data_IF_157688614652
#
_entry.id   IF_157688614652
#
_cell.length_a   1.000
_cell.length_b   1.000
_cell.length_c   1.000
_cell.angle_alpha   90.00
_cell.angle_beta   90.00
_cell.angle_gamma   90.00
#
_symmetry.space_group_name_H-M   'P 1'
#
loop_
_entity.id
_entity.type
_entity.pdbx_description
1 polymer ?
#
# COMPACT_ATOMS: atom_id res chain seq x y z
N UNK A 1 7.85 26.03 -5.02
CA UNK A 1 6.78 26.06 -5.58
C UNK A 1 6.27 24.73 -5.72
N UNK A 2 5.87 24.05 -4.95
CA UNK A 2 5.46 22.60 -5.75
C UNK A 2 4.61 22.22 -6.46
N UNK A 3 4.84 21.69 -7.23
CA UNK A 3 3.79 21.40 -8.50
C UNK A 3 2.70 20.41 -7.87
N UNK A 4 1.83 20.99 -7.51
CA UNK A 4 0.88 20.38 -7.27
C UNK A 4 -0.94 20.99 -7.90
N UNK A 5 -1.14 20.02 -8.58
CA UNK A 5 -2.43 20.63 -9.35
C UNK A 5 -3.53 19.85 -8.32
N UNK A 6 -4.78 20.58 -7.90
CA UNK A 6 -5.77 19.95 -7.58
C UNK A 6 -7.07 20.62 -8.24
N UNK A 7 -7.73 19.39 -8.24
CA UNK A 7 -8.99 19.69 -9.39
C UNK A 7 -10.63 18.60 -8.63
N UNK A 8 -11.39 19.39 -8.70
CA UNK A 8 -12.56 18.66 -8.23
C UNK A 8 -13.82 18.84 -9.07
N UNK A 9 -14.49 17.19 -9.28
CA UNK A 9 -15.19 17.13 -10.28
C UNK A 9 -16.15 16.36 -9.83
N UNK A 10 -17.47 16.46 -9.93
CA UNK A 10 -19.00 15.50 -9.38
C UNK A 10 -18.74 15.09 -8.30
N UNK A 11 -17.81 15.64 -7.24
CA UNK A 11 -17.73 15.12 -5.86
C UNK A 11 -16.04 14.25 -5.40
N UNK A 12 -15.91 13.88 -6.53
CA UNK A 12 -14.18 13.59 -6.73
C UNK A 12 -13.01 14.49 -6.85
N UNK A 13 -12.12 14.24 -5.76
CA UNK A 13 -10.88 14.92 -6.22
C UNK A 13 -9.65 14.13 -6.48
N UNK A 14 -8.91 14.76 -7.72
CA UNK A 14 -7.96 14.80 -8.29
C UNK A 14 -6.84 15.36 -7.72
N UNK A 15 -5.96 14.82 -7.24
CA UNK A 15 -4.57 15.30 -6.88
C UNK A 15 -3.69 15.27 -7.89
N UNK A 16 -2.67 16.14 -8.86
CA UNK A 16 -1.70 15.44 -9.47
C UNK A 16 -0.38 16.13 -8.84
N UNK A 17 0.93 15.53 -8.91
CA UNK A 17 1.95 15.63 -8.85
C UNK A 17 3.18 16.02 -9.76
N UNK A 18 3.75 15.88 -10.04
CA UNK A 18 4.83 15.23 -11.36
C UNK A 18 5.08 13.72 -11.44
N UNK A 19 5.14 13.34 -10.33
CA UNK A 19 5.44 11.63 -9.84
C UNK A 19 3.70 11.05 -9.92
N UNK A 20 3.02 11.90 -9.17
CA UNK A 20 2.02 10.76 -8.90
C UNK A 20 0.39 11.69 -9.41
N UNK A 21 -0.14 10.56 -9.32
CA UNK A 21 -2.33 11.17 -9.60
C UNK A 21 -2.74 10.10 -8.30
N UNK A 22 -3.34 11.12 -7.74
CA UNK A 22 -4.33 10.53 -6.76
C UNK A 22 -5.94 11.45 -7.04
N UNK A 23 -6.51 10.02 -6.70
CA UNK A 23 -8.14 10.12 -7.36
C UNK A 23 -8.08 9.70 -6.06
N UNK A 24 -9.69 10.39 -5.49
CA UNK A 24 -10.23 10.41 -3.97
C UNK A 24 -11.99 10.32 -4.33
N UNK A 25 -12.57 9.62 -4.73
CA UNK A 25 -13.95 9.70 -4.94
C UNK A 25 -14.77 8.72 -4.07
N UNK A 26 -15.80 9.46 -3.76
CA UNK A 26 -16.68 9.32 -2.25
C UNK A 26 -17.99 8.57 -3.02
N UNK A 27 -18.00 6.98 -2.60
CA UNK A 27 -19.24 6.97 -2.26
C UNK A 27 -20.16 6.64 -1.43
N UNK A 28 -21.13 6.19 -1.70
CA UNK A 28 -22.24 5.86 -0.45
C UNK A 28 -22.41 4.40 -0.34
N UNK A 29 -21.61 4.07 0.60
CA UNK A 29 -21.75 2.55 1.04
C UNK A 29 -22.85 1.75 0.47
N UNK A 30 -22.67 0.77 -0.34
CA UNK A 30 -24.10 -0.20 -0.51
C UNK A 30 -23.71 -1.72 0.50
N UNK A 31 -24.63 -2.16 0.81
CA UNK A 31 -24.65 -3.30 1.85
C UNK A 31 -23.65 -4.34 1.49
N UNK A 32 -22.21 -4.25 1.57
CA UNK A 32 -21.60 -5.58 1.59
C UNK A 32 -21.16 -6.40 2.52
N UNK A 33 -21.12 -7.64 2.63
CA UNK A 33 -21.56 -8.93 2.84
C UNK A 33 -19.95 -8.48 4.39
N UNK A 34 -20.24 -8.66 5.36
CA UNK A 34 -19.85 -8.48 6.93
C UNK A 34 -19.22 -7.23 7.10
N UNK A 35 -20.06 -5.78 7.04
CA UNK A 35 -19.72 -4.70 7.34
C UNK A 35 -21.44 -3.46 7.82
N UNK A 36 -21.30 -3.77 9.39
CA UNK A 36 -22.85 -3.20 9.61
C UNK A 36 -21.94 -1.57 10.23
N UNK A 37 -23.42 -0.65 9.77
CA UNK A 37 -23.39 0.79 9.73
C UNK A 37 -22.09 1.73 9.21
N UNK A 38 -21.66 1.23 8.06
CA UNK A 38 -20.96 2.17 7.51
C UNK A 38 -22.10 2.85 6.03
N UNK A 39 -21.85 3.78 6.14
CA UNK A 39 -22.75 4.85 5.87
C UNK A 39 -22.25 5.61 4.16
N UNK A 40 -20.85 5.79 4.38
CA UNK A 40 -20.02 6.59 3.17
C UNK A 40 -18.81 5.88 3.37
N UNK A 41 -18.20 5.59 1.54
CA UNK A 41 -16.29 4.55 1.73
C UNK A 41 -15.93 6.00 0.58
N UNK A 42 -14.87 6.10 0.79
CA UNK A 42 -13.70 6.65 0.54
C UNK A 42 -13.08 6.17 -0.42
N UNK A 43 -12.87 5.94 -1.43
CA UNK A 43 -11.86 5.13 -2.87
C UNK A 43 -10.81 6.29 -3.27
N UNK A 44 -9.37 5.52 -2.80
CA UNK A 44 -8.20 6.55 -3.30
C UNK A 44 -7.53 5.47 -3.85
N UNK A 45 -7.31 6.12 -4.90
CA UNK A 45 -6.46 5.31 -6.10
C UNK A 45 -5.52 6.33 -6.26
N UNK A 46 -4.23 5.64 -6.49
CA UNK A 46 -2.98 6.06 -6.55
C UNK A 46 -2.42 5.70 -7.45
N UNK A 47 -1.68 6.41 -8.77
CA UNK A 47 -0.71 5.89 -9.52
C UNK A 47 0.58 6.79 -10.36
N UNK A 48 1.07 5.74 -11.01
CA UNK A 48 2.27 6.87 -11.68
C UNK A 48 1.97 7.89 -12.60
N UNK A 49 2.62 8.60 -12.26
CA UNK A 49 2.32 9.43 -14.20
C UNK A 49 4.06 9.81 -14.42
N UNK A 50 5.61 9.01 -13.91
CA UNK A 50 6.21 8.52 -14.30
C UNK A 50 6.58 6.53 -14.45
N UNK A 51 7.41 6.07 -15.20
CA UNK A 51 8.18 5.08 -15.38
C UNK A 51 8.69 5.17 -13.97
N UNK A 52 8.41 3.79 -13.39
CA UNK A 52 8.55 3.08 -12.03
C UNK A 52 10.67 3.58 -11.83
N UNK A 53 11.29 3.21 -12.52
CA UNK A 53 12.49 3.71 -12.80
C UNK A 53 12.97 5.10 -12.54
N UNK A 54 11.80 6.02 -12.99
CA UNK A 54 12.48 7.25 -12.80
C UNK A 54 11.34 8.38 -11.46
N UNK A 55 11.34 7.44 -10.90
CA UNK A 55 10.12 7.87 -9.35
C UNK A 55 11.99 8.20 -8.72
N UNK A 56 11.80 9.65 -8.10
CA UNK A 56 13.14 9.95 -7.30
C UNK A 56 13.01 9.38 -5.77
N UNK A 57 11.94 9.35 -5.16
CA UNK A 57 11.84 9.03 -3.97
C UNK A 57 10.97 7.53 -4.18
N UNK A 58 11.23 6.42 -4.40
CA UNK A 58 10.95 4.74 -4.29
C UNK A 58 9.91 4.84 -3.09
N UNK A 59 8.63 4.83 -3.36
CA UNK A 59 7.67 4.24 -2.10
C UNK A 59 8.20 3.18 -1.28
N UNK A 60 7.74 2.91 -0.01
CA UNK A 60 7.60 1.65 0.73
C UNK A 60 6.62 1.87 1.97
N UNK A 61 6.41 1.24 2.64
CA UNK A 61 5.34 0.53 3.05
C UNK A 61 4.10 -0.16 2.91
N UNK A 62 2.80 0.64 3.34
CA UNK A 62 1.67 -0.29 3.25
C UNK A 62 1.07 -0.03 1.70
N UNK A 63 1.42 1.53 1.23
CA UNK A 63 1.47 1.75 -0.19
C UNK A 63 2.21 1.97 -0.87
N UNK A 64 2.45 1.86 -2.54
CA UNK A 64 2.58 1.83 -3.10
C UNK A 64 4.56 1.03 -3.20
N UNK A 65 4.70 0.77 -1.96
CA UNK A 65 5.88 -0.35 -1.85
C UNK A 65 6.38 -1.59 -2.98
N UNK A 66 5.41 -1.69 -4.06
CA UNK A 66 5.24 -2.55 -4.92
C UNK A 66 6.01 -1.86 -6.20
N UNK A 67 6.24 -0.75 -5.96
CA UNK A 67 7.03 0.26 -7.25
C UNK A 67 8.44 -0.11 -7.12
N UNK A 68 8.94 -1.13 -6.91
CA UNK A 68 10.54 -1.62 -6.73
C UNK A 68 11.13 -1.91 -8.14
N UNK A 69 10.62 -1.84 -8.80
CA UNK A 69 11.20 -2.04 -10.22
C UNK A 69 11.26 -3.63 -10.65
N UNK A 70 11.00 -4.20 -9.79
CA UNK A 70 10.26 -6.31 -10.13
C UNK A 70 9.73 -6.80 -10.26
N UNK A 71 8.41 -5.88 -10.18
CA UNK A 71 7.22 -6.58 -11.23
C UNK A 71 6.36 -7.97 -9.88
N UNK A 72 7.21 -8.35 -8.94
CA UNK A 72 6.99 -8.85 -7.78
C UNK A 72 6.05 -8.58 -6.34
N UNK A 73 5.25 -9.53 -6.48
CA UNK A 73 4.49 -9.61 -5.10
C UNK A 73 4.78 -10.59 -4.28
N UNK A 74 5.00 -10.65 -3.18
CA UNK A 74 5.39 -11.01 -2.08
C UNK A 74 4.47 -11.57 -0.86
N UNK A 75 4.18 -12.65 -0.49
CA UNK A 75 3.13 -13.25 0.64
C UNK A 75 4.42 -13.43 1.49
N UNK A 76 3.82 -12.29 2.86
CA UNK A 76 4.34 -12.80 4.33
C UNK A 76 3.65 -13.77 5.13
N UNK A 77 4.39 -14.08 6.06
CA UNK A 77 3.74 -15.17 7.22
C UNK A 77 2.50 -14.88 7.44
N UNK A 78 2.04 -16.46 7.32
CA UNK A 78 0.71 -16.78 7.64
C UNK A 78 0.56 -17.33 9.18
N UNK A 79 -0.11 -16.58 10.17
CA UNK A 79 -1.06 -17.56 11.24
C UNK A 79 -1.69 -18.52 10.92
N UNK A 80 -1.24 -19.76 11.85
CA UNK A 80 -2.04 -21.11 11.65
C UNK A 80 -2.90 -20.67 12.80
N UNK A 81 -4.49 -20.93 12.53
CA UNK A 81 -5.82 -20.26 13.40
C UNK A 81 -6.35 -21.45 14.08
N UNK A 82 -6.39 -21.45 15.49
CA UNK A 82 -7.01 -22.67 15.82
C UNK A 82 -8.70 -23.10 15.41
N UNK A 83 -9.62 -23.86 15.08
CA UNK A 83 -10.64 -23.99 15.41
C UNK A 83 -11.40 -23.78 16.43
N UNK A 84 -11.08 -23.33 17.65
CA UNK A 84 -12.25 -23.10 18.47
C UNK A 84 -10.73 -22.40 19.46
N UNK A 85 -11.60 -21.16 20.16
CA UNK A 85 -10.68 -20.70 21.48
C UNK A 85 -9.55 -19.15 21.29
N UNK A 86 -9.34 -18.66 22.24
CA UNK A 86 -8.71 -17.34 22.00
C UNK A 86 -7.29 -17.86 21.15
N UNK A 87 -6.61 -16.74 20.55
CA UNK A 87 -5.23 -17.08 19.72
C UNK A 87 -4.80 -15.38 19.94
N UNK A 88 -3.73 -15.79 19.92
CA UNK A 88 -2.55 -14.58 19.89
C UNK A 88 -2.00 -14.88 18.36
N UNK A 89 -2.36 -13.52 17.80
CA UNK A 89 -1.21 -13.74 16.43
C UNK A 89 0.05 -13.18 16.57
N UNK A 90 0.87 -13.99 15.74
CA UNK A 90 2.29 -13.89 15.46
C UNK A 90 2.65 -13.27 14.62
N UNK A 91 2.14 -13.82 13.35
CA UNK A 91 3.05 -13.38 12.03
C UNK A 91 2.89 -12.00 11.46
N UNK A 92 1.89 -11.11 11.35
CA UNK A 92 2.07 -9.86 11.44
C UNK A 92 1.99 -9.85 10.14
N UNK A 93 2.04 -10.46 9.01
CA UNK A 93 2.44 -10.11 7.69
C UNK A 93 4.08 -10.27 7.48
N UNK A 94 5.02 -10.59 8.55
CA UNK A 94 6.05 -10.85 8.32
C UNK A 94 6.67 -10.86 6.99
N UNK A 95 7.65 -10.12 6.69
CA UNK A 95 8.34 -10.93 5.04
C UNK A 95 7.46 -10.00 4.12
N UNK A 96 6.45 -9.74 4.04
CA UNK A 96 5.11 -9.06 2.82
C UNK A 96 5.64 -7.88 2.56
N UNK A 97 6.50 -6.94 3.21
CA UNK A 97 6.58 -6.05 3.28
C UNK A 97 7.95 -5.51 4.17
N UNK A 98 9.11 -4.71 3.81
CA UNK A 98 10.75 -4.67 4.53
C UNK A 98 10.53 -3.97 5.80
N UNK A 99 10.86 -5.17 6.55
CA UNK A 99 11.18 -4.41 8.51
C UNK A 99 10.24 -4.87 9.19
N UNK A 100 9.62 -4.73 10.81
CA UNK A 100 9.13 -5.35 11.37
C UNK A 100 7.99 -4.43 11.71
N UNK A 101 6.85 -4.69 12.02
CA UNK A 101 5.91 -3.77 12.81
C UNK A 101 6.42 -2.48 13.59
N UNK A 102 7.15 -2.35 14.57
CA UNK A 102 7.88 -1.43 15.29
C UNK A 102 8.51 -0.85 13.93
N UNK A 103 8.86 -1.10 13.27
CA UNK A 103 9.96 -0.28 12.33
C UNK A 103 8.66 0.76 11.45
N UNK A 104 7.23 0.64 11.65
CA UNK A 104 6.34 1.68 11.54
C UNK A 104 5.74 2.21 11.92
N UNK A 105 6.12 2.04 13.53
CA UNK A 105 5.52 2.96 14.99
C UNK A 105 5.87 4.67 14.35
N UNK A 106 4.84 5.25 14.31
CA UNK A 106 4.70 6.60 14.57
C UNK A 106 4.30 7.18 16.06
N UNK A 107 5.41 8.40 16.03
CA UNK A 107 5.27 8.92 17.57
C UNK A 107 4.53 9.65 18.08
N UNK A 108 3.27 10.05 17.18
CA UNK A 108 1.77 10.38 17.09
C UNK A 108 0.78 10.78 16.30
N UNK A 109 0.07 11.26 15.92
CA UNK A 109 -1.19 11.06 14.82
C UNK A 109 -0.51 12.03 13.74
N UNK A 110 0.30 12.83 13.74
CA UNK A 110 0.56 13.84 12.70
C UNK A 110 2.18 13.65 12.52
N UNK A 111 2.91 12.60 13.34
CA UNK A 111 4.64 12.30 12.94
C UNK A 111 4.23 12.14 11.25
N UNK A 112 5.18 11.96 10.98
CA UNK A 112 5.90 11.48 10.16
C UNK A 112 7.02 10.86 9.84
N UNK A 113 8.04 10.70 11.11
CA UNK A 113 9.42 10.09 11.49
C UNK A 113 9.30 8.57 11.79
N UNK A 114 9.54 7.82 10.82
CA UNK A 114 9.77 6.22 11.43
C UNK A 114 10.91 5.60 10.11
N UNK A 115 11.21 4.36 10.27
CA UNK A 115 12.17 3.88 9.90
C UNK A 115 12.52 4.24 8.40
N UNK A 116 11.29 4.30 7.57
CA UNK A 116 11.06 3.94 6.15
C UNK A 116 10.36 5.08 5.97
N UNK A 117 10.23 6.21 6.22
CA UNK A 117 9.73 7.54 6.36
C UNK A 117 10.29 7.77 5.12
N UNK A 118 9.19 8.43 4.15
CA UNK A 118 9.49 9.37 2.41
C UNK A 118 9.25 10.88 2.65
N UNK A 119 8.51 11.26 3.35
CA UNK A 119 8.56 12.68 4.20
C UNK A 119 9.43 13.52 3.95
N UNK A 120 9.52 14.29 2.78
CA UNK A 120 10.17 15.28 3.13
C UNK A 120 11.57 15.27 2.13
N UNK A 121 11.73 14.02 1.83
CA UNK A 121 13.06 13.27 1.14
C UNK A 121 13.31 13.78 -0.51
N UNK A 122 14.45 13.94 -0.95
CA UNK A 122 14.48 14.34 -2.40
C UNK A 122 14.95 12.97 -3.19
N UNK A 123 15.35 12.05 -2.63
CA UNK A 123 15.36 10.75 -3.03
C UNK A 123 15.31 9.56 -2.29
N UNK A 124 14.89 8.18 -2.68
CA UNK A 124 15.33 7.11 -1.43
C UNK A 124 15.19 5.88 -2.46
N UNK A 125 16.01 4.96 -1.97
CA UNK A 125 15.31 3.34 -3.05
C UNK A 125 14.69 2.77 -2.87
N UNK A 126 14.83 1.72 -3.45
CA UNK A 126 13.51 0.96 -3.38
C UNK A 126 13.45 -0.04 -2.34
N UNK A 127 12.36 -0.80 -1.61
CA UNK A 127 12.56 -1.52 -0.78
C UNK A 127 13.89 -2.97 -1.38
N UNK A 128 14.14 -3.21 -0.31
CA UNK A 128 15.28 -4.21 -0.28
C UNK A 128 15.08 -5.98 -0.45
N UNK A 129 14.64 -6.09 -1.82
CA UNK A 129 13.96 -7.60 -1.82
C UNK A 129 14.54 -8.86 -1.27
N UNK A 130 15.86 -8.30 -0.61
CA UNK A 130 16.47 -9.88 -0.08
C UNK A 130 16.21 -10.06 1.49
N UNK A 131 15.39 -8.86 1.93
CA UNK A 131 15.06 -8.59 3.36
C UNK A 131 13.86 -9.30 3.18
N UNK A 132 12.92 -9.61 2.12
CA UNK A 132 11.83 -9.71 2.40
C UNK A 132 11.74 -11.09 2.67
N UNK A 133 11.99 -12.30 4.00
CA UNK A 133 12.26 -13.13 4.63
C UNK A 133 10.96 -13.82 5.03
N UNK A 134 10.16 -14.94 4.72
CA UNK A 134 9.34 -15.37 5.74
C UNK A 134 9.91 -16.68 6.51
N UNK A 135 9.88 -17.13 7.57
CA UNK A 135 10.32 -17.98 8.35
C UNK A 135 11.71 -18.28 7.79
N UNK A 136 12.82 -17.13 7.79
CA UNK A 136 13.84 -17.58 7.38
C UNK A 136 14.70 -17.94 5.86
N UNK A 137 13.49 -18.20 4.92
CA UNK A 137 13.21 -18.48 3.47
C UNK A 137 12.65 -16.73 2.78
N UNK A 138 13.37 -16.43 1.49
CA UNK A 138 12.90 -15.49 1.08
C UNK A 138 11.75 -16.00 0.39
N UNK A 139 10.69 -15.42 0.46
CA UNK A 139 9.86 -15.13 -0.68
C UNK A 139 9.56 -15.51 -1.64
N UNK A 140 8.85 -16.44 -2.62
CA UNK A 140 8.69 -16.61 -3.68
C UNK A 140 7.84 -15.42 -4.70
N UNK A 141 8.99 -14.65 -5.57
CA UNK A 141 7.69 -13.89 -6.00
C UNK A 141 6.88 -14.24 -6.94
N UNK A 142 5.61 -13.64 -6.85
CA UNK A 142 4.43 -14.33 -7.36
C UNK A 142 4.11 -13.00 -8.49
N UNK A 143 4.09 -13.54 -9.90
CA UNK A 143 3.56 -12.87 -11.01
C UNK A 143 2.36 -11.41 -10.50
N UNK A 144 2.91 -10.19 -10.18
CA UNK A 144 1.88 -9.02 -9.96
C UNK A 144 1.06 -8.92 -10.92
N UNK A 145 -0.32 -8.63 -10.21
CA UNK A 145 -1.23 -8.39 -10.95
C UNK A 145 -0.65 -6.60 -11.39
N UNK A 146 -0.38 -6.33 -12.45
CA UNK A 146 -0.03 -5.25 -13.15
C UNK A 146 -1.41 -4.46 -13.60
N UNK A 147 -1.86 -3.78 -11.80
CA UNK A 147 -2.45 -2.80 -11.70
C UNK A 147 -1.83 -1.37 -11.95
N UNK A 148 -2.39 -0.45 -12.57
CA UNK A 148 -1.31 0.76 -13.03
C UNK A 148 -2.00 1.75 -11.28
N UNK A 149 -2.55 1.36 -11.07
CA UNK A 149 -3.50 1.95 -9.47
C UNK A 149 -2.53 0.69 -8.25
N UNK A 150 -2.62 1.91 -6.95
CA UNK A 150 -2.35 0.74 -5.69
C UNK A 150 -3.99 1.66 -5.32
N UNK A 151 -4.01 0.79 -4.42
CA UNK A 151 -5.51 1.39 -2.92
C UNK A 151 -6.61 1.14 -3.64
N UNK A 152 -7.26 0.24 -4.56
CA UNK A 152 -8.54 -0.19 -4.64
C UNK A 152 -8.86 -0.72 -3.86
N UNK A 153 -9.92 -0.64 -3.29
CA UNK A 153 -11.29 -1.58 -2.66
C UNK A 153 -11.52 -2.71 -3.03
N UNK A 154 -11.85 -2.66 -4.42
CA UNK A 154 -12.35 -3.75 -4.82
C UNK A 154 -10.99 -4.28 -6.03
N UNK A 155 -10.59 -5.60 -5.35
CA UNK A 155 -10.29 -6.59 -6.24
C UNK A 155 -11.37 -7.19 -7.35
N UNK A 156 -11.26 -6.19 -8.55
CA UNK A 156 -12.50 -7.41 -9.71
C UNK A 156 -11.98 -8.72 -9.60
N UNK A 157 -13.15 -9.71 -8.99
CA UNK A 157 -13.33 -11.17 -8.95
C UNK A 157 -13.35 -11.74 -10.19
N UNK A 158 -13.78 -11.13 -11.05
CA UNK A 158 -14.07 -11.70 -12.59
C UNK A 158 -13.08 -12.41 -13.36
N UNK A 159 -12.39 -12.44 -13.24
CA UNK A 159 -11.20 -12.94 -13.67
C UNK A 159 -10.87 -14.64 -12.99
N UNK A 160 -12.35 -15.21 -13.64
CA UNK A 160 -12.29 -16.82 -13.42
C UNK A 160 -12.52 -17.07 -14.59
#
# INVERSE_FOLDING_TARGET
>A
VDDVILKMTYGSLYVLTPEFEVIITPYQFRLERNVKGLHHRLDVQIRLRVPEEKITVAPHGIIGQGWDGDGKAINGEQDVFPTSGEFTTYAQAKGAIEGIADDYMLAGPFATAFKFSRFGLTSAAPRDVVKLVAAGVLNAPKDGVSSDFVGSTEVDFEAK
#
